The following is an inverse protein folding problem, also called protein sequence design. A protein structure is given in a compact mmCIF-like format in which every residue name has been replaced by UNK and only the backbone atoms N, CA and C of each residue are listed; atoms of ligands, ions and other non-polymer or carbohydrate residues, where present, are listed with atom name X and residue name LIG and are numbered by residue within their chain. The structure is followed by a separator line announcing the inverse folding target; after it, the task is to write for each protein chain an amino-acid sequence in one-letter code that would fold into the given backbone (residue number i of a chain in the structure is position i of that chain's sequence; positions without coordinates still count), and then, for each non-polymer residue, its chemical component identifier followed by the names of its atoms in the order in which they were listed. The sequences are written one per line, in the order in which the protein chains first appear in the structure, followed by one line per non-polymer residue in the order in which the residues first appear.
data_IF_437946982811
#
_entry.id   IF_437946982811
#
_cell.length_a   1.000
_cell.length_b   1.000
_cell.length_c   1.000
_cell.angle_alpha   90.00
_cell.angle_beta   90.00
_cell.angle_gamma   90.00
#
_symmetry.space_group_name_H-M   'P 1'
#
loop_
_entity.id
_entity.type
_entity.pdbx_description
1 polymer ?
#
# COMPACT_ATOMS: atom_id res chain seq x y z
N UNK A 1 -45.25 -2.15 24.75
CA UNK A 1 -45.00 -2.01 23.67
C UNK A 1 -43.27 -1.92 23.38
N UNK A 2 -43.35 -2.94 22.84
CA UNK A 2 -42.26 -3.78 21.90
C UNK A 2 -40.85 -2.60 21.66
N UNK A 3 -40.05 -3.64 21.91
CA UNK A 3 -38.57 -3.47 21.76
C UNK A 3 -38.59 -2.68 20.47
N UNK A 4 -37.73 -1.19 20.86
CA UNK A 4 -36.73 -0.37 20.37
C UNK A 4 -35.59 -0.42 20.74
N UNK A 5 -35.01 -0.73 21.32
CA UNK A 5 -33.40 -0.50 21.96
C UNK A 5 -32.16 -1.43 21.91
N UNK A 6 -32.63 -2.00 20.71
CA UNK A 6 -31.52 -3.54 20.49
C UNK A 6 -30.29 -3.52 19.27
N UNK A 7 -31.01 -2.27 18.74
CA UNK A 7 -30.58 -2.55 17.06
C UNK A 7 -29.85 -1.18 16.36
N UNK A 8 -28.66 -0.39 17.63
CA UNK A 8 -28.39 0.61 16.90
C UNK A 8 -26.69 0.14 17.61
N UNK A 9 -26.34 -1.02 17.89
CA UNK A 9 -24.86 -1.60 17.87
C UNK A 9 -24.73 -2.32 16.49
N UNK A 10 -25.00 -1.83 15.75
CA UNK A 10 -24.37 -1.82 14.04
C UNK A 10 -22.98 -1.42 14.31
N UNK A 11 -21.90 -2.07 15.05
CA UNK A 11 -20.47 -2.24 14.75
C UNK A 11 -20.03 -1.53 13.36
N UNK A 12 -19.42 -0.37 13.75
CA UNK A 12 -18.37 0.69 12.99
C UNK A 12 -17.24 -0.36 13.12
N UNK A 13 -17.06 -1.85 12.44
CA UNK A 13 -16.05 -2.51 12.40
C UNK A 13 -15.32 -1.32 11.49
N UNK A 14 -13.82 -0.88 11.84
CA UNK A 14 -13.45 -0.15 10.69
C UNK A 14 -13.28 -0.88 9.47
N UNK A 15 -13.63 -0.72 8.24
CA UNK A 15 -13.22 -1.64 7.12
C UNK A 15 -11.51 -2.00 7.70
N UNK A 16 -11.70 -2.85 8.44
CA UNK A 16 -10.15 -3.29 9.09
C UNK A 16 -9.42 -3.47 7.44
N UNK A 17 -8.46 -2.76 7.39
CA UNK A 17 -7.15 -2.77 6.14
C UNK A 17 -6.84 -4.17 6.68
N UNK A 18 -6.84 -4.97 5.23
CA UNK A 18 -6.27 -6.56 5.93
C UNK A 18 -5.08 -6.21 6.50
N UNK A 19 -3.94 -7.59 7.07
CA UNK A 19 -3.34 -7.11 7.67
C UNK A 19 -1.89 -8.00 6.70
N UNK A 20 -1.42 -6.76 6.14
CA UNK A 20 -0.29 -7.24 5.22
C UNK A 20 1.12 -7.24 5.83
N UNK A 21 1.73 -8.02 5.13
CA UNK A 21 3.10 -8.40 5.20
C UNK A 21 4.10 -8.34 4.64
N UNK A 22 5.23 -7.85 4.40
CA UNK A 22 6.43 -7.98 3.42
C UNK A 22 7.42 -8.93 4.15
N UNK A 23 7.13 -9.60 5.39
CA UNK A 23 8.16 -11.15 5.54
C UNK A 23 7.40 -12.40 5.81
N UNK A 24 5.83 -12.17 5.52
CA UNK A 24 5.32 -13.23 5.69
C UNK A 24 4.13 -13.27 3.89
N UNK A 25 3.90 -14.62 3.70
CA UNK A 25 3.20 -14.90 2.81
C UNK A 25 1.43 -14.28 2.77
N UNK A 26 1.43 -13.48 2.07
CA UNK A 26 -0.39 -12.65 1.67
C UNK A 26 -1.27 -13.46 0.68
N UNK A 27 -1.94 -13.39 1.11
CA UNK A 27 -3.09 -13.42 0.51
C UNK A 27 -3.64 -12.30 -1.63
N UNK A 28 -4.20 -12.85 -2.47
CA UNK A 28 -4.06 -12.18 -3.40
C UNK A 28 -5.04 -10.78 -3.10
N UNK A 29 -5.76 -11.00 -1.73
CA UNK A 29 -6.79 -9.65 -2.18
C UNK A 29 -5.49 -8.98 -1.00
N UNK A 30 -4.71 -9.22 -0.21
CA UNK A 30 -4.05 -8.58 0.48
C UNK A 30 -2.59 -8.56 -0.28
N UNK A 31 -2.27 -8.84 -1.16
CA UNK A 31 -1.33 -8.19 -2.33
C UNK A 31 -1.86 -7.51 -3.29
N UNK A 32 -2.96 -7.36 -3.62
CA UNK A 32 -3.71 -6.10 -4.29
C UNK A 32 -3.69 -5.20 -3.42
N UNK A 33 -4.52 -4.99 -2.13
CA UNK A 33 -4.27 -4.09 -1.03
C UNK A 33 -3.11 -3.18 -0.81
N UNK A 34 -2.10 -4.22 -1.18
CA UNK A 34 -0.66 -3.56 -0.88
C UNK A 34 0.25 -2.75 -1.71
N UNK A 35 -0.03 -3.55 -2.89
CA UNK A 35 0.04 -2.62 -4.31
C UNK A 35 -0.78 -1.71 -4.30
N UNK A 36 -2.27 -1.54 -4.18
CA UNK A 36 -2.71 -0.13 -4.29
C UNK A 36 -2.63 1.03 -3.38
N UNK A 37 -2.20 0.64 -2.17
CA UNK A 37 -1.83 1.72 -0.91
C UNK A 37 -0.39 1.85 -1.48
N UNK A 38 0.80 1.00 -1.86
CA UNK A 38 1.35 1.91 -2.27
C UNK A 38 1.89 2.63 -3.59
N UNK A 39 0.89 2.19 -4.38
CA UNK A 39 0.80 3.03 -5.92
C UNK A 39 -0.40 4.32 -5.29
N UNK A 40 -0.70 4.77 -4.58
CA UNK A 40 -1.65 5.86 -3.73
C UNK A 40 -0.27 6.62 -2.71
N UNK A 41 0.47 6.22 -2.22
CA UNK A 41 1.25 7.03 -1.50
C UNK A 41 2.02 7.43 -1.84
N UNK A 42 2.31 6.60 -3.19
CA UNK A 42 3.78 6.95 -4.10
C UNK A 42 3.15 8.10 -5.46
N UNK A 43 2.04 8.30 -5.46
CA UNK A 43 1.48 9.66 -6.62
C UNK A 43 1.03 10.72 -5.13
N UNK A 44 0.78 10.22 -4.42
CA UNK A 44 0.42 11.30 -3.31
C UNK A 44 1.99 12.15 -3.42
N UNK A 45 2.87 11.91 -2.56
CA UNK A 45 3.69 12.25 -2.27
C UNK A 45 4.96 12.51 -3.62
N UNK A 46 4.51 11.86 -4.21
CA UNK A 46 5.57 12.32 -5.67
C UNK A 46 4.51 13.96 -6.37
N UNK A 47 3.17 13.66 -6.42
CA UNK A 47 2.58 14.77 -7.18
C UNK A 47 1.66 15.02 -7.03
N UNK A 48 0.79 15.24 -5.56
CA UNK A 48 -0.08 16.08 -4.54
C UNK A 48 0.28 17.00 -3.89
N UNK A 49 1.16 16.41 -2.47
CA UNK A 49 2.03 16.98 -1.80
C UNK A 49 2.88 18.17 -2.62
N UNK A 50 2.60 19.35 -2.00
CA UNK A 50 3.61 20.62 -2.95
C UNK A 50 4.77 21.13 -1.75
N UNK A 51 4.52 20.88 -1.07
CA UNK A 51 5.68 21.31 0.28
C UNK A 51 6.68 20.63 -0.20
N UNK A 52 7.99 21.41 -0.34
CA UNK A 52 9.34 20.35 -0.38
C UNK A 52 9.89 20.06 1.03
N UNK A 53 9.22 19.40 1.89
CA UNK A 53 9.52 19.01 3.43
C UNK A 53 10.20 17.57 3.59
N UNK A 54 11.49 17.76 4.25
CA UNK A 54 12.07 16.22 4.68
C UNK A 54 10.86 15.24 4.78
N UNK A 55 9.73 15.59 5.51
CA UNK A 55 8.86 14.47 5.88
C UNK A 55 8.16 14.06 4.22
N UNK A 56 7.98 15.17 3.25
CA UNK A 56 7.71 14.65 2.16
C UNK A 56 8.19 13.88 1.10
N UNK A 57 9.29 14.26 1.30
CA UNK A 57 10.48 13.32 0.67
C UNK A 57 10.58 11.82 1.53
N UNK A 58 10.39 12.07 2.51
CA UNK A 58 10.60 10.38 3.49
C UNK A 58 9.19 9.74 2.72
N UNK A 59 8.37 10.09 2.87
CA UNK A 59 6.93 9.76 2.36
C UNK A 59 7.10 9.62 0.65
N UNK A 60 7.44 10.25 -0.56
CA UNK A 60 8.03 9.60 -1.35
C UNK A 60 8.76 8.57 -1.72
N UNK A 61 9.86 8.34 -0.46
CA UNK A 61 10.34 7.02 -0.80
C UNK A 61 9.75 5.67 0.08
N UNK A 62 8.83 5.98 0.86
CA UNK A 62 8.43 4.69 1.50
C UNK A 62 7.26 4.66 0.39
N UNK A 63 6.22 5.09 -0.20
CA UNK A 63 5.54 4.56 -1.08
C UNK A 63 6.62 3.63 -1.89
N UNK A 64 7.61 4.50 -3.09
CA UNK A 64 8.85 3.91 -3.98
C UNK A 64 8.86 2.70 -3.64
N UNK A 65 9.84 2.61 -2.25
CA UNK A 65 10.25 1.46 -1.90
C UNK A 65 9.44 0.55 -1.83
N UNK A 66 8.11 0.71 -1.17
CA UNK A 66 6.43 -0.32 -1.53
C UNK A 66 6.25 -0.88 -2.62
N UNK A 67 6.24 0.09 -3.35
CA UNK A 67 6.37 -0.28 -4.86
C UNK A 67 7.46 -1.35 -5.28
N UNK A 68 8.05 -0.96 -5.12
CA UNK A 68 9.48 -1.44 -5.65
C UNK A 68 9.92 -2.77 -4.98
N UNK A 69 9.19 -3.42 -3.57
CA UNK A 69 9.31 -4.58 -2.92
C UNK A 69 8.35 -5.43 -3.74
N UNK A 70 7.31 -4.93 -3.72
CA UNK A 70 5.74 -5.60 -4.45
C UNK A 70 5.95 -6.23 -6.13
N UNK A 71 6.96 -5.13 -6.77
CA UNK A 71 7.06 -5.70 -8.24
C UNK A 71 8.09 -6.92 -8.35
N UNK A 72 9.19 -7.11 -7.02
CA UNK A 72 10.65 -7.65 -7.17
C UNK A 72 10.55 -8.69 -7.48
N UNK A 73 10.90 -9.94 -8.10
CA UNK A 73 10.50 -10.85 -8.69
C UNK A 73 11.59 -11.40 -7.24
N UNK A 74 12.90 -11.07 -7.46
CA UNK A 74 13.71 -11.68 -6.08
C UNK A 74 13.32 -11.54 -4.41
N UNK A 75 12.75 -10.11 -4.43
CA UNK A 75 12.07 -9.89 -3.17
C UNK A 75 10.81 -10.23 -3.06
N UNK A 76 10.18 -11.08 -3.74
CA UNK A 76 8.37 -11.66 -3.79
C UNK A 76 9.07 -13.25 -3.40
N UNK A 77 9.91 -13.49 -3.73
CA UNK A 77 10.71 -15.47 -3.75
C UNK A 77 10.98 -15.35 -2.93
N UNK A 78 12.03 -14.22 -2.17
CA UNK A 78 12.73 -14.44 -0.70
C UNK A 78 11.66 -14.95 0.32
N UNK A 79 10.51 -14.19 0.40
CA UNK A 79 9.46 -14.50 1.19
C UNK A 79 8.26 -14.98 0.94
N UNK A 80 8.21 -15.56 -0.26
CA UNK A 80 6.92 -16.01 -1.19
C UNK A 80 6.00 -15.21 -0.77
N UNK A 81 5.97 -13.56 -0.67
CA UNK A 81 4.58 -12.60 -0.70
C UNK A 81 3.67 -12.75 -1.22
N UNK A 82 3.67 -13.47 -2.20
CA UNK A 82 2.71 -13.21 -3.40
C UNK A 82 2.42 -14.46 -3.90
N UNK A 83 1.98 -14.80 -3.78
CA UNK A 83 1.41 -16.58 -4.65
C UNK A 83 0.32 -16.37 -5.64
N UNK A 84 0.53 -15.85 -6.76
CA UNK A 84 -0.64 -15.25 -7.58
C UNK A 84 -0.72 -16.09 -8.55
N UNK A 85 -1.84 -16.61 -9.35
CA UNK A 85 -2.56 -17.01 -10.86
C UNK A 85 -1.77 -16.08 -11.27
N UNK A 86 -1.47 -16.52 -12.73
CA UNK A 86 -0.97 -15.75 -13.85
C UNK A 86 -2.24 -14.77 -14.09
N UNK A 87 -3.85 -14.87 -14.16
CA UNK A 87 -4.69 -13.85 -13.68
C UNK A 87 -4.82 -12.99 -13.15
N UNK A 88 -4.16 -13.23 -11.64
CA UNK A 88 -4.20 -12.27 -10.42
C UNK A 88 -2.76 -11.17 -11.09
N UNK A 89 -1.91 -12.10 -11.68
CA UNK A 89 -0.51 -11.61 -11.93
C UNK A 89 -1.09 -9.92 -12.99
N UNK A 90 -1.86 -10.57 -14.02
CA UNK A 90 -2.36 -9.59 -14.77
C UNK A 90 -3.37 -8.03 -14.67
N UNK A 91 -3.81 -8.73 -13.36
CA UNK A 91 -4.59 -7.93 -12.76
C UNK A 91 -4.16 -6.69 -11.63
N UNK A 92 -2.75 -7.40 -11.31
CA UNK A 92 -1.82 -6.45 -10.98
C UNK A 92 -1.21 -5.30 -11.75
N UNK A 93 -1.10 -6.00 -12.36
CA UNK A 93 -0.16 -5.52 -14.12
C UNK A 93 -1.04 -4.49 -14.63
N UNK A 94 -2.46 -4.45 -14.88
CA UNK A 94 -2.95 -3.31 -15.10
C UNK A 94 -3.73 -2.02 -14.15
N UNK A 95 -3.24 -2.87 -12.65
CA UNK A 95 -3.40 -1.51 -11.42
C UNK A 95 -2.05 -0.71 -11.62
N UNK A 96 -0.85 -0.91 -11.49
CA UNK A 96 0.28 -0.49 -11.92
C UNK A 96 -0.19 0.35 -13.23
N UNK A 97 -0.59 -0.31 -14.36
CA UNK A 97 -1.01 0.59 -15.69
C UNK A 97 -1.88 1.66 -15.47
N UNK A 98 -2.99 1.53 -14.77
CA UNK A 98 -3.73 2.67 -14.11
C UNK A 98 -3.36 3.95 -13.63
N UNK A 99 -2.31 3.73 -12.61
CA UNK A 99 -1.81 4.20 -11.99
C UNK A 99 -0.97 5.46 -12.42
N UNK A 100 -0.45 4.61 -13.39
CA UNK A 100 0.55 5.55 -14.34
C UNK A 100 -0.16 6.20 -15.38
N UNK A 101 -1.27 5.75 -15.82
CA UNK A 101 -1.86 6.61 -16.54
C UNK A 101 -2.62 8.24 -15.96
N UNK A 102 -2.68 8.22 -14.78
CA UNK A 102 -3.44 8.70 -13.52
C UNK A 102 -2.07 10.06 -13.59
N UNK A 103 -0.80 9.49 -13.44
CA UNK A 103 0.41 10.25 -13.55
C UNK A 103 0.68 11.27 -14.64
N UNK A 104 0.19 10.72 -15.37
CA UNK A 104 0.79 10.90 -17.23
C UNK A 104 -0.38 12.08 -17.53
N UNK A 105 -1.55 12.15 -17.06
CA UNK A 105 -2.77 12.93 -17.29
C UNK A 105 -3.20 14.62 -16.12
N UNK A 106 -2.92 15.23 -16.75
CA UNK A 106 -2.84 16.23 -15.93
C UNK A 106 -4.32 16.36 -15.29
N UNK A 107 -5.49 16.08 -16.19
CA UNK A 107 -7.11 16.17 -15.26
C UNK A 107 -7.37 15.21 -14.39
N UNK A 108 -6.66 13.35 -14.64
CA UNK A 108 -6.88 12.82 -13.68
C UNK A 108 -5.96 12.83 -12.40
N UNK A 109 -4.61 13.10 -12.63
CA UNK A 109 -3.95 14.06 -11.59
C UNK A 109 -4.46 14.35 -10.86
N UNK A 110 -5.12 15.88 -11.07
CA UNK A 110 -6.13 16.59 -10.21
C UNK A 110 -7.04 16.31 -9.45
N UNK A 111 -7.99 15.56 -10.54
CA UNK A 111 -8.75 14.46 -9.59
C UNK A 111 -8.07 13.36 -8.59
N UNK A 112 -7.04 13.00 -8.69
CA UNK A 112 -6.91 11.95 -7.52
C UNK A 112 -6.38 12.70 -6.20
N UNK A 113 -5.45 14.19 -6.59
CA UNK A 113 -4.80 14.75 -5.70
C UNK A 113 -5.96 15.51 -4.71
N UNK A 114 -7.37 15.17 -4.53
CA UNK A 114 -8.40 15.59 -3.47
C UNK A 114 -7.91 15.58 -2.26
N UNK A 115 -8.83 16.44 -1.00
CA UNK A 115 -8.12 16.51 0.25
C UNK A 115 -8.60 15.25 0.84
N UNK A 116 -9.96 14.44 0.40
CA UNK A 116 -10.47 13.46 1.06
C UNK A 116 -9.30 12.33 0.77
N UNK A 117 -8.65 12.03 -0.81
CA UNK A 117 -8.18 11.51 -1.49
C UNK A 117 -6.67 11.17 -0.18
N UNK A 118 -6.33 12.58 0.19
CA UNK A 118 -5.16 12.40 0.94
C UNK A 118 -4.83 12.08 2.09
N UNK A 119 -5.91 12.10 3.10
CA UNK A 119 -6.59 12.02 4.34
C UNK A 119 -6.76 10.86 4.57
N UNK A 120 -7.32 9.98 3.17
CA UNK A 120 -7.05 8.08 3.40
C UNK A 120 -6.14 7.57 3.25
N UNK A 121 -5.04 8.75 2.41
CA UNK A 121 -3.44 7.77 2.38
C UNK A 121 -2.98 7.94 3.48
N UNK A 122 -2.71 9.22 3.81
CA UNK A 122 -2.39 9.64 5.24
C UNK A 122 -1.50 8.91 6.61
N UNK A 123 -2.82 7.73 6.73
CA UNK A 123 -2.41 6.64 7.92
C UNK A 123 -1.57 5.75 6.96
N UNK A 124 -1.10 5.03 5.68
CA UNK A 124 -0.66 4.28 5.00
C UNK A 124 1.09 4.56 5.22
N UNK A 125 1.70 6.15 5.26
CA UNK A 125 3.00 6.57 5.37
C UNK A 125 3.56 5.97 6.67
N UNK A 126 3.07 6.21 8.01
CA UNK A 126 3.40 5.41 9.17
C UNK A 126 3.48 3.54 9.15
N UNK A 127 2.64 3.32 8.49
CA UNK A 127 2.05 1.67 8.52
C UNK A 127 3.40 0.89 7.49
N UNK A 128 3.43 1.89 6.73
CA UNK A 128 4.39 0.91 5.41
C UNK A 128 5.80 0.91 5.39
N UNK A 129 6.21 2.63 6.69
CA UNK A 129 7.43 2.63 7.24
C UNK A 129 7.81 1.11 8.19
N UNK A 130 6.96 1.14 8.88
CA UNK A 130 6.81 -0.08 9.89
C UNK A 130 6.96 -1.55 9.33
N UNK A 131 6.21 -1.58 8.57
CA UNK A 131 6.46 -3.36 7.05
C UNK A 131 7.45 -3.50 6.45
N UNK A 132 8.60 -1.98 6.15
CA UNK A 132 9.73 -1.39 5.45
C UNK A 132 10.64 -2.06 6.30
N UNK A 133 10.70 -1.73 7.65
CA UNK A 133 11.00 -1.86 8.85
C UNK A 133 12.02 -3.23 9.23
N UNK A 134 10.61 -3.66 9.05
CA UNK A 134 10.20 -5.34 9.34
C UNK A 134 10.90 -6.32 8.41
N UNK A 135 10.50 -6.00 7.04
CA UNK A 135 11.37 -6.43 6.15
C UNK A 135 13.10 -6.41 5.39
N UNK A 136 13.78 -4.76 6.37
CA UNK A 136 14.85 -4.53 6.42
C UNK A 136 15.31 -5.49 7.41
N UNK A 137 14.92 -5.40 8.45
CA UNK A 137 15.29 -6.35 10.25
C UNK A 137 15.43 -7.73 9.38
N UNK A 138 14.45 -8.39 8.74
CA UNK A 138 14.36 -9.82 8.30
C UNK A 138 15.65 -10.39 7.36
N UNK A 139 15.72 -9.44 6.84
CA UNK A 139 16.92 -9.22 5.42
C UNK A 139 18.45 -9.25 6.77
N UNK A 140 18.66 -8.64 7.20
CA UNK A 140 19.75 -8.47 8.05
C UNK A 140 19.69 -9.93 9.08
N UNK A 141 18.56 -10.25 9.38
CA UNK A 141 18.83 -11.96 9.85
C UNK A 141 19.80 -12.84 9.39
N UNK A 142 18.91 -12.87 8.02
CA UNK A 142 18.95 -14.19 7.14
C UNK A 142 20.90 -13.68 6.57
N UNK A 143 21.14 -12.52 6.29
CA UNK A 143 22.84 -12.11 5.92
C UNK A 143 23.63 -12.28 7.42
N UNK A 144 23.25 -12.59 8.42
CA UNK A 144 24.41 -12.71 9.49
C UNK A 144 24.51 -14.75 9.78
N UNK A 145 26.06 -14.80 9.37
CA UNK A 145 26.26 -16.46 9.58
C UNK A 145 26.34 -17.03 11.03
N UNK A 146 25.93 -17.92 10.94
CA UNK A 146 25.82 -18.65 12.45
C UNK A 146 27.21 -19.54 12.43
#
# INVERSE_FOLDING_TARGET
MKSTLLLALLLIVPLGRADISFVHPMTPAECKQALTDSLEMYVDARHCEKADTEQTRQRALIGWYAVGELNSKSGNEAFQRCTLSPEQRQDLSNLSKHYEAIMRSPERLQSFCTPTRRARIAPLYPRYMQLLQELENARRQSSTPN
#
